data_IF_852574148508
#
_entry.id   IF_852574148508
#
_cell.length_a   1.000
_cell.length_b   1.000
_cell.length_c   1.000
_cell.angle_alpha   90.00
_cell.angle_beta   90.00
_cell.angle_gamma   90.00
#
_symmetry.space_group_name_H-M   'P 1'
#
loop_
_entity.id
_entity.type
_entity.pdbx_description
1 polymer ?
#
# COMPACT_ATOMS: atom_id res chain seq x y z
N UNK A 1 -21.21 13.97 0.96
CA UNK A 1 -20.95 12.67 0.52
C UNK A 1 -20.01 12.24 -0.17
N UNK A 2 -19.82 11.07 0.45
CA UNK A 2 -18.27 10.72 -0.02
C UNK A 2 -17.41 10.50 -1.52
N UNK A 3 -16.51 11.61 -1.62
CA UNK A 3 -16.09 11.97 -3.08
C UNK A 3 -14.94 10.59 -3.32
N UNK A 4 -15.23 9.98 -4.79
CA UNK A 4 -14.17 9.79 -5.33
C UNK A 4 -12.88 10.08 -5.44
N UNK A 5 -11.76 9.47 -4.60
CA UNK A 5 -10.56 10.21 -4.62
C UNK A 5 -9.64 9.37 -5.73
N UNK A 6 -8.87 9.45 -5.86
CA UNK A 6 -7.26 8.56 -6.03
C UNK A 6 -7.49 7.49 -5.22
N UNK A 7 -7.34 7.42 -4.15
CA UNK A 7 -7.10 6.10 -3.61
C UNK A 7 -8.81 4.85 -3.74
N UNK A 8 -10.03 5.92 -4.45
CA UNK A 8 -11.20 4.77 -4.14
C UNK A 8 -12.44 5.60 -3.76
N UNK A 9 -13.19 5.12 -3.45
CA UNK A 9 -14.59 5.51 -3.04
C UNK A 9 -14.28 5.22 -1.67
N UNK A 10 -14.36 6.22 -0.39
CA UNK A 10 -14.33 6.02 1.19
C UNK A 10 -15.43 6.76 1.68
N UNK A 11 -15.83 6.82 2.99
CA UNK A 11 -16.26 6.92 3.90
C UNK A 11 -16.98 6.28 4.73
N UNK A 12 -17.72 6.75 5.99
CA UNK A 12 -18.27 5.64 6.93
C UNK A 12 -20.01 5.62 6.80
N UNK A 13 -20.27 4.16 6.63
CA UNK A 13 -21.56 3.91 6.39
C UNK A 13 -22.50 4.44 7.17
N UNK A 14 -23.39 4.86 6.66
CA UNK A 14 -24.50 5.39 7.14
C UNK A 14 -24.35 7.08 7.79
N UNK A 15 -23.28 7.57 7.15
CA UNK A 15 -22.62 9.08 8.10
C UNK A 15 -22.45 9.52 6.50
N UNK A 16 -21.71 9.60 5.70
CA UNK A 16 -21.81 10.05 4.31
C UNK A 16 -21.04 8.74 3.60
N UNK A 17 -21.29 7.87 3.81
CA UNK A 17 -21.38 6.86 2.58
C UNK A 17 -22.76 6.34 2.38
N UNK A 18 -23.50 5.86 1.72
CA UNK A 18 -24.61 5.06 1.56
C UNK A 18 -24.73 4.27 0.23
N UNK A 19 -25.69 3.61 0.42
CA UNK A 19 -25.97 2.42 -1.36
C UNK A 19 -26.11 2.80 -2.27
N UNK A 20 -26.58 4.11 -2.21
CA UNK A 20 -27.09 4.99 -3.16
C UNK A 20 -25.26 5.12 -3.63
N UNK A 21 -24.55 5.86 -3.02
CA UNK A 21 -23.06 6.49 -3.32
C UNK A 21 -22.29 5.14 -4.12
N UNK A 22 -22.41 4.12 -3.44
CA UNK A 22 -22.12 3.02 -4.11
C UNK A 22 -22.53 2.69 -5.46
N UNK A 23 -24.39 2.49 -5.77
CA UNK A 23 -24.56 2.20 -6.60
C UNK A 23 -24.27 3.03 -7.97
N UNK A 24 -24.63 4.80 -7.61
CA UNK A 24 -23.76 5.59 -8.61
C UNK A 24 -22.43 5.23 -9.20
N UNK A 25 -21.20 4.99 -8.20
CA UNK A 25 -20.09 4.77 -8.37
C UNK A 25 -19.64 3.38 -9.16
N UNK A 26 -20.41 2.32 -9.11
CA UNK A 26 -20.28 1.41 -10.12
C UNK A 26 -20.89 1.31 -11.29
N UNK A 27 -22.40 1.65 -11.26
CA UNK A 27 -23.01 1.99 -12.20
C UNK A 27 -22.05 2.97 -13.61
N UNK A 28 -21.15 4.53 -12.66
CA UNK A 28 -20.34 5.22 -13.51
C UNK A 28 -19.12 4.30 -13.96
N UNK A 29 -18.64 3.54 -12.94
CA UNK A 29 -17.80 2.71 -13.67
C UNK A 29 -18.05 1.89 -14.63
N UNK A 30 -19.02 0.80 -14.98
CA UNK A 30 -19.35 0.07 -15.91
C UNK A 30 -19.68 1.27 -17.19
N UNK A 31 -20.25 2.24 -16.94
CA UNK A 31 -20.77 3.20 -17.86
C UNK A 31 -19.37 4.09 -18.60
N UNK A 32 -18.67 3.94 -18.10
CA UNK A 32 -17.31 4.40 -18.55
C UNK A 32 -16.20 3.84 -18.98
N UNK A 33 -16.39 2.35 -18.54
CA UNK A 33 -15.22 1.46 -19.09
C UNK A 33 -15.91 0.34 -20.02
N UNK A 34 -17.12 -0.18 -19.89
CA UNK A 34 -17.89 -0.85 -20.75
C UNK A 34 -17.56 -1.98 -20.19
N UNK A 35 -17.41 -2.39 -19.43
CA UNK A 35 -16.74 -3.85 -19.12
C UNK A 35 -17.69 -4.65 -18.89
N UNK A 36 -17.35 -5.95 -18.95
CA UNK A 36 -18.42 -7.05 -19.44
C UNK A 36 -18.57 -8.07 -18.41
N UNK A 37 -16.73 -8.25 -17.72
CA UNK A 37 -16.43 -9.19 -16.73
C UNK A 37 -15.68 -8.37 -15.86
N UNK A 38 -15.68 -8.74 -14.18
CA UNK A 38 -15.44 -8.25 -12.77
C UNK A 38 -15.14 -9.08 -11.94
N UNK A 39 -14.05 -9.54 -11.64
CA UNK A 39 -13.33 -9.99 -10.01
C UNK A 39 -14.08 -8.90 -9.29
N UNK A 40 -14.47 -9.70 -8.37
CA UNK A 40 -15.08 -9.06 -6.76
C UNK A 40 -14.83 -9.86 -5.64
N UNK A 41 -14.26 -9.00 -5.00
CA UNK A 41 -13.40 -9.42 -3.55
C UNK A 41 -13.71 -8.11 -2.12
N UNK A 42 -13.79 -8.32 -1.32
CA UNK A 42 -13.67 -7.52 0.07
C UNK A 42 -12.92 -7.98 1.39
N UNK A 43 -12.99 -6.86 1.69
CA UNK A 43 -12.25 -7.06 3.30
C UNK A 43 -13.48 -7.84 4.55
N UNK A 44 -12.70 -8.15 5.57
CA UNK A 44 -13.82 -8.53 6.86
C UNK A 44 -14.43 -7.55 7.36
N UNK A 45 -14.45 -6.29 6.91
CA UNK A 45 -15.25 -4.91 8.13
C UNK A 45 -17.09 -5.36 7.83
N UNK A 46 -17.61 -5.36 9.02
CA UNK A 46 -18.62 -5.47 9.30
C UNK A 46 -19.90 -4.93 8.20
N UNK A 47 -19.50 -3.88 7.33
CA UNK A 47 -20.41 -3.59 6.54
C UNK A 47 -19.79 -3.78 5.20
N UNK A 48 -18.92 -4.61 4.94
CA UNK A 48 -18.67 -5.30 3.86
C UNK A 48 -19.21 -6.09 2.69
N UNK A 49 -19.74 -6.73 3.75
CA UNK A 49 -20.95 -7.57 3.14
C UNK A 49 -22.60 -7.09 2.63
N UNK A 50 -22.80 -6.45 3.09
CA UNK A 50 -23.90 -5.30 2.69
C UNK A 50 -23.49 -4.58 1.13
N UNK A 51 -22.60 -3.91 0.97
CA UNK A 51 -21.24 -3.16 0.39
C UNK A 51 -21.58 -4.44 -1.22
N UNK A 52 -21.35 -5.24 -0.84
CA UNK A 52 -20.71 -6.92 -1.56
C UNK A 52 -22.14 -7.00 -2.91
N UNK A 53 -23.15 -7.08 -1.75
CA UNK A 53 -24.44 -7.10 -2.36
C UNK A 53 -25.05 -6.45 -3.29
N UNK A 54 -25.02 -4.74 -2.94
CA UNK A 54 -25.05 -4.31 -3.93
C UNK A 54 -24.14 -3.73 -5.14
N UNK A 55 -22.60 -4.05 -5.19
CA UNK A 55 -21.86 -4.18 -6.20
C UNK A 55 -22.13 -5.07 -7.00
N UNK A 56 -22.32 -6.53 -6.65
CA UNK A 56 -22.79 -7.62 -7.43
C UNK A 56 -23.95 -7.37 -8.03
N UNK A 57 -25.30 -6.92 -7.42
CA UNK A 57 -26.43 -6.78 -7.85
C UNK A 57 -26.36 -5.80 -9.20
N UNK A 58 -25.78 -4.20 -8.83
CA UNK A 58 -25.59 -3.98 -9.84
C UNK A 58 -24.50 -4.03 -10.76
N UNK A 59 -23.32 -4.93 -11.16
CA UNK A 59 -22.84 -5.61 -11.79
C UNK A 59 -23.34 -6.50 -12.94
N UNK A 60 -24.09 -7.48 -12.01
CA UNK A 60 -25.50 -8.27 -12.95
C UNK A 60 -26.44 -7.56 -13.55
N UNK A 61 -26.87 -6.34 -13.10
CA UNK A 61 -28.55 -5.86 -14.02
C UNK A 61 -27.49 -5.12 -15.09
N UNK A 62 -26.40 -4.78 -15.29
CA UNK A 62 -25.68 -3.96 -16.53
C UNK A 62 -24.87 -5.26 -17.13
N UNK A 63 -25.64 -6.55 -17.40
CA UNK A 63 -25.15 -7.06 -18.12
C UNK A 63 -23.54 -7.68 -17.60
N UNK A 64 -22.84 -7.57 -16.46
CA UNK A 64 -21.41 -7.99 -16.76
C UNK A 64 -21.39 -9.09 -16.12
N UNK A 65 -20.51 -9.86 -16.69
CA UNK A 65 -20.29 -11.56 -15.55
C UNK A 65 -19.09 -11.22 -14.83
N UNK A 66 -19.76 -11.98 -13.47
CA UNK A 66 -18.96 -11.76 -12.17
C UNK A 66 -18.60 -13.00 -11.68
N UNK A 67 -16.92 -12.72 -11.86
CA UNK A 67 -15.87 -13.63 -10.73
C UNK A 67 -15.96 -13.18 -8.71
N UNK A 68 -16.85 -14.24 -8.29
CA UNK A 68 -17.07 -13.28 -7.50
C UNK A 68 -15.62 -14.20 -6.19
N UNK A 69 -15.24 -13.63 -5.41
CA UNK A 69 -13.83 -14.23 -4.74
C UNK A 69 -13.81 -14.42 -3.36
N UNK A 70 -15.45 -13.46 -2.84
CA UNK A 70 -15.79 -13.49 -1.33
C UNK A 70 -14.78 -12.15 -0.52
N UNK A 71 -14.40 -13.25 0.89
CA UNK A 71 -13.70 -12.63 1.44
C UNK A 71 -12.22 -12.70 0.79
N UNK A 72 -11.34 -11.57 0.57
CA UNK A 72 -9.96 -12.18 0.04
C UNK A 72 -9.20 -10.44 0.14
N UNK A 73 -8.26 -10.73 -0.08
CA UNK A 73 -6.57 -9.65 -0.57
C UNK A 73 -7.24 -8.55 -2.05
N UNK A 74 -6.78 -7.56 -1.55
CA UNK A 74 -7.06 -6.25 -2.91
C UNK A 74 -6.40 -6.68 -3.56
N UNK A 75 -4.53 -7.61 -3.45
CA UNK A 75 -3.96 -8.05 -4.34
C UNK A 75 -4.57 -9.46 -5.10
N UNK A 76 -4.91 -10.28 -4.29
CA UNK A 76 -5.85 -11.19 -5.30
C UNK A 76 -6.78 -10.88 -6.12
N UNK A 77 -7.86 -9.62 -6.00
CA UNK A 77 -8.29 -9.22 -6.81
C UNK A 77 -7.80 -8.83 -7.85
N UNK A 78 -6.46 -7.98 -8.15
CA UNK A 78 -5.76 -7.19 -8.89
C UNK A 78 -5.22 -8.56 -9.68
N UNK A 79 -4.84 -9.53 -9.07
CA UNK A 79 -3.94 -10.84 -9.54
C UNK A 79 -5.36 -11.24 -10.39
N UNK A 80 -6.29 -11.34 -10.52
CA UNK A 80 -7.33 -12.55 -10.80
C UNK A 80 -7.74 -11.29 -12.23
N UNK A 81 -7.75 -9.82 -11.87
CA UNK A 81 -7.96 -9.17 -13.25
C UNK A 81 -6.67 -9.81 -14.15
N UNK A 82 -5.34 -9.14 -13.96
CA UNK A 82 -4.65 -9.95 -14.42
C UNK A 82 -4.12 -10.90 -15.22
N UNK A 83 -4.66 -11.93 -14.49
CA UNK A 83 -4.61 -13.36 -15.05
C UNK A 83 -5.82 -13.84 -15.65
N UNK A 84 -6.56 -13.67 -15.28
CA UNK A 84 -7.85 -13.63 -16.31
C UNK A 84 -8.12 -13.43 -17.36
N UNK A 85 -7.46 -12.01 -17.43
CA UNK A 85 -7.96 -11.02 -18.54
C UNK A 85 -9.30 -10.61 -18.64
N UNK A 86 -9.55 -10.71 -17.16
CA UNK A 86 -10.69 -9.72 -17.04
C UNK A 86 -11.23 -8.13 -17.58
N UNK A 87 -12.01 -7.64 -17.66
CA UNK A 87 -11.91 -6.29 -17.83
C UNK A 87 -11.54 -5.29 -16.71
N UNK A 88 -12.49 -5.94 -15.56
CA UNK A 88 -12.00 -4.67 -14.39
C UNK A 88 -12.57 -5.54 -12.94
N UNK A 89 -11.75 -5.03 -12.17
CA UNK A 89 -12.55 -5.32 -10.70
C UNK A 89 -12.97 -4.28 -9.86
N UNK A 90 -13.21 -5.25 -8.80
CA UNK A 90 -13.87 -4.47 -7.59
C UNK A 90 -13.45 -4.55 -6.45
N UNK A 91 -12.49 -3.99 -5.36
CA UNK A 91 -11.98 -4.50 -3.80
C UNK A 91 -13.05 -3.25 -2.91
N UNK A 92 -13.71 -4.02 -2.09
CA UNK A 92 -14.84 -3.66 -1.39
C UNK A 92 -13.47 -3.61 -0.15
N UNK A 93 -12.95 -2.27 0.31
CA UNK A 93 -12.57 -1.85 1.71
C UNK A 93 -12.32 -0.51 1.57
N UNK A 94 -11.64 0.04 2.53
CA UNK A 94 -11.05 1.22 2.94
C UNK A 94 -9.78 0.84 3.90
N UNK A 95 -8.88 0.16 3.38
CA UNK A 95 -7.63 -0.62 3.68
C UNK A 95 -7.13 -0.09 5.37
N UNK A 96 -6.12 0.64 5.28
CA UNK A 96 -5.74 0.80 6.75
C UNK A 96 -6.65 1.91 7.77
N UNK A 97 -7.68 2.33 6.89
CA UNK A 97 -8.57 3.92 7.65
C UNK A 97 -9.69 2.69 8.88
N UNK A 98 -9.93 3.14 9.73
CA UNK A 98 -10.86 2.83 10.96
C UNK A 98 -11.65 2.11 10.67
N UNK A 99 -12.39 1.17 11.56
CA UNK A 99 -13.13 -0.20 11.51
C UNK A 99 -14.64 0.25 10.44
N UNK A 100 -14.64 1.45 10.91
CA UNK A 100 -16.31 2.19 10.42
C UNK A 100 -15.80 2.64 9.08
N UNK A 101 -15.36 2.90 8.28
CA UNK A 101 -14.68 3.19 7.17
C UNK A 101 -15.16 1.79 6.53
N UNK A 102 -15.68 2.30 5.17
CA UNK A 102 -15.64 1.07 3.95
C UNK A 102 -15.34 2.02 2.59
N UNK A 103 -15.72 1.27 1.38
CA UNK A 103 -14.89 2.09 0.57
C UNK A 103 -15.22 0.88 -0.86
N UNK A 104 -14.67 1.73 -1.83
CA UNK A 104 -14.21 0.75 -3.18
C UNK A 104 -13.03 1.09 -3.65
N UNK A 105 -12.05 0.31 -3.97
CA UNK A 105 -11.36 0.09 -5.19
C UNK A 105 -11.53 -0.30 -6.41
N UNK A 106 -11.34 0.82 -7.60
CA UNK A 106 -11.97 0.35 -9.01
C UNK A 106 -10.96 0.14 -9.89
N UNK A 107 -10.77 -1.26 -10.21
CA UNK A 107 -9.65 -2.27 -10.90
C UNK A 107 -9.79 -2.08 -12.61
N UNK A 108 -9.02 -1.80 -13.21
CA UNK A 108 -9.54 -1.59 -14.57
C UNK A 108 -7.86 -2.79 -15.67
N UNK A 109 -8.40 -3.43 -16.55
CA UNK A 109 -7.69 -4.10 -17.46
C UNK A 109 -6.29 -3.18 -17.70
N UNK A 110 -4.92 -3.44 -17.46
CA UNK A 110 -4.31 -4.96 -17.28
C UNK A 110 -4.48 -5.50 -15.62
N UNK A 111 -4.93 -4.99 -14.58
CA UNK A 111 -5.20 -5.19 -13.51
C UNK A 111 -4.59 -4.25 -12.80
N UNK A 112 -4.98 -2.50 -13.05
CA UNK A 112 -4.10 -1.34 -12.75
C UNK A 112 -5.65 -0.75 -11.88
N UNK A 113 -5.44 0.35 -10.72
CA UNK A 113 -6.43 1.46 -10.51
C UNK A 113 -6.49 2.14 -11.57
N UNK A 114 -8.16 2.48 -11.28
CA UNK A 114 -8.59 3.02 -11.95
C UNK A 114 -8.21 4.96 -11.64
N UNK A 115 -8.60 5.94 -12.50
CA UNK A 115 -8.05 6.86 -12.02
C UNK A 115 -9.51 7.85 -12.34
N UNK A 116 -9.72 8.84 -11.04
CA UNK A 116 -10.93 9.21 -11.34
C UNK A 116 -11.11 10.25 -12.60
N UNK A 117 -10.85 10.64 -13.39
CA UNK A 117 -10.87 11.14 -14.69
C UNK A 117 -11.01 10.54 -15.57
N UNK A 118 -10.89 9.59 -15.63
CA UNK A 118 -11.01 7.73 -16.32
C UNK A 118 -12.29 7.39 -16.22
N UNK A 119 -13.17 8.31 -15.31
CA UNK A 119 -14.62 8.06 -14.83
C UNK A 119 -15.77 8.75 -15.60
N UNK A 120 -14.74 9.85 -16.24
CA UNK A 120 -15.97 10.65 -16.92
C UNK A 120 -16.60 10.56 -18.24
N UNK A 121 -16.39 9.78 -19.36
CA UNK A 121 -16.66 9.31 -20.42
C UNK A 121 -17.82 8.37 -20.12
N UNK A 122 -19.08 8.50 -20.43
CA UNK A 122 -20.12 8.07 -20.55
C UNK A 122 -19.78 7.03 -21.88
N UNK A 123 -20.01 5.60 -21.79
CA UNK A 123 -20.15 4.78 -23.21
C UNK A 123 -21.56 4.75 -22.79
N UNK A 124 -22.47 4.55 -23.61
CA UNK A 124 -23.68 4.08 -23.54
C UNK A 124 -23.98 2.53 -24.03
N UNK A 125 -24.25 1.61 -22.85
CA UNK A 125 -24.03 -0.25 -22.90
C UNK A 125 -25.43 -0.16 -22.86
N UNK A 126 -26.21 -0.44 -23.50
CA UNK A 126 -27.18 -1.24 -23.43
C UNK A 126 -27.42 -2.41 -23.62
N UNK A 127 -27.41 -3.38 -22.23
CA UNK A 127 -27.25 -4.68 -22.58
C UNK A 127 -28.75 -5.45 -22.56
N UNK A 128 -29.38 -6.36 -23.31
CA UNK A 128 -30.11 -6.73 -23.11
C UNK A 128 -30.20 -7.80 -22.14
N UNK A 129 -29.67 -8.80 -21.53
CA UNK A 129 -29.33 -9.51 -20.88
C UNK A 129 -28.42 -9.45 -19.53
N UNK A 130 -29.36 -9.93 -18.38
CA UNK A 130 -28.19 -9.89 -17.36
C UNK A 130 -27.15 -10.61 -17.61
N UNK A 131 -25.99 -10.15 -16.28
CA UNK A 131 -24.69 -10.90 -16.66
C UNK A 131 -24.61 -12.12 -15.51
N UNK A 132 -23.97 -13.32 -15.05
CA UNK A 132 -23.31 -13.91 -14.49
C UNK A 132 -22.72 -14.13 -13.31
N UNK A 133 -23.31 -14.42 -12.32
CA UNK A 133 -22.24 -14.54 -11.10
C UNK A 133 -21.46 -16.32 -10.82
N UNK A 134 -20.25 -16.21 -10.87
CA UNK A 134 -19.44 -17.36 -10.07
C UNK A 134 -19.14 -17.08 -8.67
N UNK A 135 -18.72 -18.23 -8.23
CA UNK A 135 -18.55 -18.20 -6.85
C UNK A 135 -17.06 -18.71 -7.00
N UNK A 136 -15.81 -18.47 -6.53
CA UNK A 136 -14.74 -19.30 -6.42
C UNK A 136 -13.39 -18.41 -5.81
N UNK A 137 -12.08 -19.47 -5.21
CA UNK A 137 -11.39 -18.89 -4.69
C UNK A 137 -10.49 -18.17 -6.03
N UNK A 138 -9.73 -17.53 -5.54
CA UNK A 138 -8.60 -16.29 -6.32
C UNK A 138 -7.69 -17.54 -6.72
N UNK A 139 -6.93 -17.00 -7.71
CA UNK A 139 -5.96 -17.82 -8.27
C UNK A 139 -4.87 -17.24 -7.65
N UNK A 140 -4.56 -16.55 -6.95
CA UNK A 140 -3.84 -15.82 -6.71
C UNK A 140 -2.35 -16.51 -5.76
N UNK A 141 -3.40 -16.92 -5.16
CA UNK A 141 -3.00 -18.02 -3.88
C UNK A 141 -2.15 -19.09 -4.47
N UNK A 142 -2.58 -19.86 -5.17
CA UNK A 142 -1.97 -21.10 -6.10
C UNK A 142 -0.74 -19.98 -7.11
N UNK A 143 -0.86 -19.01 -7.58
CA UNK A 143 -0.17 -18.47 -8.53
C UNK A 143 1.15 -18.20 -7.34
N UNK A 144 1.53 -17.69 -6.37
CA UNK A 144 1.96 -17.56 -4.95
C UNK A 144 2.94 -18.58 -4.89
N UNK A 145 2.16 -20.24 -4.70
CA UNK A 145 3.01 -21.07 -4.40
C UNK A 145 3.67 -21.94 -5.80
N UNK A 146 2.80 -21.64 -6.79
CA UNK A 146 4.11 -21.57 -8.21
C UNK A 146 5.01 -20.51 -8.06
N UNK A 147 5.31 -19.20 -7.65
CA UNK A 147 5.81 -18.42 -8.20
C UNK A 147 7.62 -18.78 -6.83
N UNK A 148 6.81 -19.66 -5.71
CA UNK A 148 7.88 -19.80 -4.22
C UNK A 148 8.33 -20.86 -4.25
N UNK A 149 7.55 -22.21 -5.59
CA UNK A 149 7.76 -23.38 -5.18
C UNK A 149 7.16 -24.19 -4.09
N UNK A 150 6.22 -25.67 -4.24
CA UNK A 150 5.71 -26.30 -3.39
C UNK A 150 6.45 -27.30 -2.48
N UNK A 151 6.35 -26.65 -1.09
CA UNK A 151 7.08 -26.90 0.17
C UNK A 151 8.74 -26.63 0.28
N UNK A 152 8.90 -25.57 -0.19
CA UNK A 152 10.22 -24.55 -0.85
C UNK A 152 9.85 -23.80 0.37
N UNK A 153 10.33 -23.43 1.66
CA UNK A 153 10.80 -23.22 2.66
C UNK A 153 11.04 -24.40 3.57
N UNK A 154 12.41 -24.18 4.55
CA UNK A 154 12.87 -25.43 5.18
C UNK A 154 13.10 -24.56 6.38
N UNK A 155 12.87 -25.03 7.73
CA UNK A 155 12.56 -24.77 9.19
C UNK A 155 12.65 -23.19 9.40
N UNK A 156 11.77 -22.40 8.68
CA UNK A 156 11.56 -20.95 9.05
C UNK A 156 10.09 -20.94 9.83
N UNK A 157 10.31 -20.37 10.31
CA UNK A 157 9.34 -19.86 11.90
C UNK A 157 8.80 -18.25 11.81
N UNK A 158 7.18 -18.25 11.40
CA UNK A 158 6.94 -16.47 11.45
C UNK A 158 5.59 -16.67 12.35
N UNK A 159 6.18 -15.38 12.70
CA UNK A 159 5.00 -14.94 13.38
C UNK A 159 4.14 -14.14 12.73
N UNK A 160 2.95 -14.23 12.72
CA UNK A 160 2.10 -13.64 11.51
C UNK A 160 0.64 -12.78 12.44
N UNK A 161 0.31 -11.27 12.49
CA UNK A 161 -1.22 -10.64 13.01
C UNK A 161 -1.85 -10.00 11.49
N UNK A 162 -2.92 -11.28 11.80
CA UNK A 162 -3.61 -11.02 10.34
C UNK A 162 -4.59 -9.56 10.46
N UNK A 163 -4.44 -8.83 12.07
CA UNK A 163 -5.01 -7.84 12.28
C UNK A 163 -6.94 -8.00 12.12
N UNK A 164 -7.30 -8.65 11.75
CA UNK A 164 -8.76 -9.54 11.72
C UNK A 164 -9.38 -9.06 10.48
N UNK A 165 -8.29 -8.56 9.61
CA UNK A 165 -8.31 -8.26 8.21
C UNK A 165 -8.58 -9.87 7.32
N UNK A 166 -8.91 -9.44 5.90
CA UNK A 166 -8.37 -10.49 4.73
C UNK A 166 -7.27 -11.86 5.03
N UNK A 167 -6.37 -11.23 5.61
CA UNK A 167 -5.16 -12.07 6.14
C UNK A 167 -5.77 -13.37 6.79
N UNK A 168 -6.67 -13.37 7.46
CA UNK A 168 -7.38 -14.42 8.24
C UNK A 168 -7.34 -15.71 7.48
N UNK A 169 -8.12 -15.05 6.47
CA UNK A 169 -8.51 -16.05 5.07
C UNK A 169 -7.54 -17.67 4.83
N UNK A 170 -6.69 -16.86 4.22
CA UNK A 170 -6.03 -17.84 3.88
C UNK A 170 -4.39 -17.84 4.03
N UNK A 171 -4.11 -16.82 5.05
CA UNK A 171 -2.67 -16.43 3.91
C UNK A 171 -1.70 -17.38 5.29
N UNK A 172 -2.51 -17.99 6.32
CA UNK A 172 -2.08 -18.69 7.56
C UNK A 172 -1.57 -20.45 6.68
N UNK A 173 -2.71 -20.62 5.55
CA UNK A 173 -2.57 -21.90 5.32
C UNK A 173 -1.42 -22.07 4.00
N UNK A 174 -1.77 -20.74 3.09
CA UNK A 174 -0.54 -20.53 1.84
C UNK A 174 0.77 -21.07 2.36
N UNK A 175 1.22 -19.96 3.53
CA UNK A 175 2.57 -20.18 4.51
C UNK A 175 2.69 -21.49 4.62
N UNK A 176 2.12 -22.43 5.41
CA UNK A 176 2.04 -23.64 5.73
C UNK A 176 2.37 -24.74 4.71
N UNK A 177 1.59 -24.50 3.57
CA UNK A 177 1.61 -25.62 2.56
C UNK A 177 2.83 -25.00 1.68
N UNK A 178 3.85 -23.95 2.09
CA UNK A 178 4.72 -23.45 1.42
C UNK A 178 5.94 -24.04 2.53
N UNK A 179 5.76 -24.70 3.29
CA UNK A 179 6.76 -25.15 4.78
C UNK A 179 7.34 -24.58 5.25
N UNK A 180 6.67 -23.46 5.65
CA UNK A 180 6.81 -22.39 6.96
C UNK A 180 5.92 -22.75 8.30
N UNK A 181 6.87 -22.78 9.30
CA UNK A 181 5.59 -23.17 10.53
C UNK A 181 5.43 -21.60 10.80
N UNK A 182 4.11 -21.47 11.17
CA UNK A 182 3.08 -20.35 11.25
C UNK A 182 2.41 -20.28 12.63
N UNK A 183 3.02 -19.30 13.40
CA UNK A 183 2.38 -18.49 14.82
C UNK A 183 1.38 -17.49 14.43
N UNK A 184 -0.57 -17.41 15.33
CA UNK A 184 -1.13 -16.36 14.49
C UNK A 184 -1.58 -15.63 15.75
N UNK A 185 -1.53 -14.61 15.55
CA UNK A 185 -2.36 -13.81 16.32
C UNK A 185 -3.68 -12.80 15.58
N UNK A 186 -4.73 -12.06 16.27
CA UNK A 186 -5.92 -11.43 15.30
C UNK A 186 -5.96 -12.20 14.40
N UNK A 187 -6.44 -13.50 14.25
CA UNK A 187 -6.88 -13.81 13.12
C UNK A 187 -8.50 -14.70 13.09
N UNK A 188 -8.80 -13.72 13.51
CA UNK A 188 -10.79 -13.97 13.69
C UNK A 188 -10.94 -13.05 12.92
N UNK A 189 -11.47 -13.44 11.81
CA UNK A 189 -12.03 -12.73 10.49
C UNK A 189 -12.88 -11.30 11.06
N UNK A 190 -13.03 -10.30 10.64
CA UNK A 190 -13.68 -9.26 11.20
C UNK A 190 -13.88 -8.62 12.61
N UNK A 191 -13.17 -9.22 13.41
CA UNK A 191 -12.31 -9.22 15.23
C UNK A 191 -11.17 -7.77 15.38
N UNK A 192 -11.39 -6.91 14.68
CA UNK A 192 -9.97 -5.74 14.57
C UNK A 192 -9.95 -5.40 15.90
N UNK A 193 -8.80 -6.18 16.61
CA UNK A 193 -8.50 -5.92 18.09
C UNK A 193 -7.08 -5.02 18.53
N UNK A 194 -6.33 -4.29 17.43
CA UNK A 194 -5.76 -3.17 17.30
C UNK A 194 -5.94 -2.16 16.10
N UNK A 195 -4.97 -1.17 16.32
CA UNK A 195 -4.74 -0.35 15.17
C UNK A 195 -5.16 -1.04 13.74
N UNK A 196 -6.11 -0.60 12.68
CA UNK A 196 -5.84 -1.50 11.12
C UNK A 196 -4.41 -1.42 10.54
N UNK A 197 -3.90 0.20 10.61
CA UNK A 197 -2.57 0.57 10.00
C UNK A 197 -1.91 0.04 11.02
N UNK A 198 -0.60 -0.99 10.49
CA UNK A 198 0.03 -1.51 11.69
C UNK A 198 1.36 -0.86 11.56
N UNK A 199 1.50 0.23 10.73
CA UNK A 199 2.54 1.42 11.03
C UNK A 199 2.53 2.15 11.89
N UNK A 200 1.39 2.53 12.48
CA UNK A 200 0.47 3.25 13.21
C UNK A 200 0.61 2.55 14.63
N UNK A 201 0.50 1.30 14.84
CA UNK A 201 0.30 0.56 15.96
C UNK A 201 1.93 -0.23 16.06
N UNK A 202 1.72 -0.67 17.58
CA UNK A 202 2.90 -0.75 18.76
C UNK A 202 3.24 -2.23 18.43
N UNK A 203 2.46 -2.64 18.31
CA UNK A 203 2.55 -4.22 17.31
C UNK A 203 2.74 -5.19 19.04
N UNK A 204 2.81 -4.77 20.74
CA UNK A 204 3.54 -5.49 21.05
C UNK A 204 3.17 -7.04 21.49
N UNK A 205 2.05 -7.26 20.87
CA UNK A 205 1.35 -8.44 20.92
C UNK A 205 2.37 -9.65 19.99
N UNK A 206 2.15 -9.01 18.76
CA UNK A 206 3.41 -9.58 17.90
C UNK A 206 4.69 -9.78 17.83
N UNK A 207 5.19 -9.02 18.73
CA UNK A 207 6.67 -8.55 19.11
C UNK A 207 6.51 -9.67 20.54
N UNK A 208 6.15 -9.92 21.21
CA UNK A 208 5.62 -10.92 22.51
C UNK A 208 5.86 -12.59 21.17
N UNK A 209 5.04 -12.48 20.47
CA UNK A 209 4.93 -13.71 19.78
C UNK A 209 5.87 -14.30 19.18
N UNK A 210 6.91 -13.24 18.52
CA UNK A 210 7.55 -13.70 18.43
C UNK A 210 9.12 -14.06 19.20
N UNK A 211 9.29 -13.83 20.62
CA UNK A 211 10.25 -13.80 21.65
C UNK A 211 9.50 -15.38 22.02
N UNK A 212 8.46 -15.53 22.42
CA UNK A 212 8.06 -16.95 23.37
C UNK A 212 7.79 -17.80 21.98
N UNK A 213 7.88 -17.46 20.87
CA UNK A 213 8.21 -18.72 20.32
C UNK A 213 9.38 -19.05 19.22
N UNK A 214 10.57 -18.32 19.51
CA UNK A 214 11.60 -18.02 18.89
C UNK A 214 11.37 -17.99 17.27
N UNK A 215 10.44 -17.13 16.78
CA UNK A 215 10.11 -17.05 15.34
C UNK A 215 11.24 -16.32 14.87
N UNK A 216 11.56 -16.64 13.28
CA UNK A 216 12.89 -15.98 12.81
C UNK A 216 12.25 -14.59 12.66
N UNK A 217 11.39 -14.13 12.18
CA UNK A 217 10.39 -12.66 11.90
C UNK A 217 9.27 -12.81 12.18
N UNK A 218 8.69 -12.00 12.44
CA UNK A 218 7.27 -11.05 12.49
C UNK A 218 6.57 -10.06 11.47
N UNK A 219 5.34 -10.99 10.95
CA UNK A 219 4.39 -9.76 9.96
C UNK A 219 3.28 -9.47 10.42
N UNK A 220 2.87 -8.41 10.33
CA UNK A 220 1.69 -7.66 10.28
C UNK A 220 1.03 -6.88 9.59
N UNK A 221 0.06 -7.06 8.86
CA UNK A 221 -1.02 -7.02 7.59
C UNK A 221 -2.22 -5.53 8.26
N UNK A 222 -2.49 -4.64 7.43
CA UNK A 222 -4.09 -4.05 7.28
C UNK A 222 -4.47 -4.89 6.67
N UNK A 223 -5.82 -4.12 6.81
CA UNK A 223 -7.47 -5.02 6.06
C UNK A 223 -7.65 -5.91 5.10
N UNK A 224 -7.55 -5.06 4.14
CA UNK A 224 -7.19 -5.74 3.00
C UNK A 224 -5.81 -6.11 2.11
N UNK A 225 -4.73 -6.41 2.91
CA UNK A 225 -3.40 -6.95 2.98
C UNK A 225 -2.55 -6.26 2.19
N UNK A 226 -2.42 -5.19 1.06
CA UNK A 226 -1.85 -4.29 0.64
C UNK A 226 -0.69 -4.08 1.46
N UNK A 227 -0.50 -3.76 2.98
CA UNK A 227 0.61 -3.40 3.27
C UNK A 227 1.05 -4.54 4.02
N UNK A 228 2.62 -4.46 4.40
CA UNK A 228 3.52 -5.31 5.64
C UNK A 228 4.27 -4.31 6.21
N UNK A 229 4.08 -5.01 7.75
CA UNK A 229 5.23 -4.26 8.46
C UNK A 229 5.46 -5.45 8.91
N UNK A 230 7.10 -5.14 9.19
CA UNK A 230 8.13 -6.29 9.58
C UNK A 230 8.72 -5.94 11.05
N UNK A 231 8.59 -7.28 11.70
CA UNK A 231 9.47 -7.55 12.50
C UNK A 231 10.52 -8.14 12.81
N UNK A 232 11.66 -7.58 13.53
CA UNK A 232 12.57 -8.87 13.41
C UNK A 232 12.77 -9.78 14.60
N UNK A 233 13.92 -11.04 14.58
CA UNK A 233 13.58 -11.96 15.50
C UNK A 233 13.79 -11.78 16.66
N UNK A 234 14.02 -10.18 17.57
CA UNK A 234 14.15 -9.89 18.94
C UNK A 234 12.72 -9.05 18.91
N UNK A 235 11.91 -9.56 18.17
CA UNK A 235 10.08 -8.56 18.20
C UNK A 235 10.76 -7.15 17.89
N UNK A 236 11.15 -6.37 17.43
CA UNK A 236 11.33 -5.31 17.10
C UNK A 236 11.15 -4.94 15.91
N UNK A 237 10.35 -3.62 15.95
CA UNK A 237 9.90 -3.47 14.73
C UNK A 237 10.53 -2.68 13.59
N UNK A 238 10.53 -3.23 12.64
CA UNK A 238 11.15 -2.28 11.33
C UNK A 238 10.72 -1.32 10.69
N UNK A 239 11.68 -0.26 10.17
CA UNK A 239 10.76 1.13 9.81
C UNK A 239 10.34 0.43 8.68
N UNK A 240 9.30 1.39 8.23
CA UNK A 240 8.60 0.88 6.76
C UNK A 240 9.17 0.96 5.19
N UNK A 241 10.01 1.90 5.35
CA UNK A 241 11.12 1.40 4.17
C UNK A 241 12.22 0.60 4.56
N UNK A 242 12.34 -0.65 4.96
CA UNK A 242 13.23 -1.34 5.15
C UNK A 242 12.18 -2.88 4.73
N UNK A 243 10.67 -2.74 4.89
CA UNK A 243 10.07 -3.64 4.18
C UNK A 243 10.11 -3.36 2.42
N UNK A 244 10.06 -2.03 2.27
CA UNK A 244 10.67 -2.01 0.33
C UNK A 244 11.80 -2.30 0.32
N UNK A 245 13.09 -2.27 1.06
CA UNK A 245 14.23 -2.55 0.88
C UNK A 245 14.51 -3.69 0.36
N UNK A 246 13.40 -4.42 1.40
CA UNK A 246 13.74 -5.90 1.45
C UNK A 246 13.04 -6.50 -0.12
N UNK A 247 11.65 -6.08 -0.32
CA UNK A 247 11.76 -6.14 -1.58
C UNK A 247 12.51 -5.97 -3.11
N UNK A 248 13.38 -4.48 -2.97
CA UNK A 248 14.27 -3.97 -3.38
C UNK A 248 15.71 -5.90 -3.66
N UNK A 249 16.17 -5.86 -2.22
CA UNK A 249 17.36 -6.95 -2.15
C UNK A 249 16.61 -8.12 -2.95
N UNK A 250 15.46 -8.58 -2.58
CA UNK A 250 14.91 -9.57 -3.61
C UNK A 250 14.64 -9.72 -4.74
N UNK A 251 14.29 -8.34 -5.71
CA UNK A 251 14.34 -8.97 -7.07
C UNK A 251 15.59 -8.32 -7.47
N UNK A 252 16.58 -7.50 -6.86
CA UNK A 252 17.93 -7.99 -7.60
C UNK A 252 18.55 -8.86 -7.20
N UNK A 253 18.63 -9.82 -6.16
CA UNK A 253 19.46 -10.67 -6.22
C UNK A 253 18.94 -11.98 -6.97
N UNK A 254 17.68 -11.75 -7.28
CA UNK A 254 17.22 -12.89 -7.93
C UNK A 254 16.68 -12.80 -9.27
N UNK A 255 16.79 -11.84 -9.51
CA UNK A 255 16.17 -11.33 -11.22
C UNK A 255 17.00 -10.07 -11.68
N UNK A 256 17.97 -9.39 -10.85
CA UNK A 256 18.62 -8.11 -11.31
C UNK A 256 17.85 -6.94 -11.17
N UNK A 257 18.13 -6.03 -10.98
CA UNK A 257 17.59 -4.63 -11.31
C UNK A 257 18.43 -3.43 -11.89
N UNK A 258 17.59 -3.02 -13.12
CA UNK A 258 18.48 -2.03 -13.24
C UNK A 258 17.32 -0.63 -13.16
N UNK A 259 16.40 -0.56 -13.04
CA UNK A 259 15.08 0.21 -13.28
C UNK A 259 13.86 0.43 -12.07
N UNK A 260 13.79 1.34 -10.78
CA UNK A 260 13.13 1.35 -10.23
C UNK A 260 12.53 2.98 -10.15
N UNK A 261 10.91 2.34 -9.86
CA UNK A 261 10.17 3.52 -9.30
C UNK A 261 9.34 3.91 -8.08
N UNK A 262 10.35 4.97 -7.01
CA UNK A 262 10.78 5.53 -5.65
C UNK A 262 9.95 6.30 -5.36
N UNK A 263 9.16 6.51 -4.74
CA UNK A 263 8.20 7.84 -3.76
C UNK A 263 9.39 8.25 -3.30
N UNK A 264 9.18 9.96 -3.31
CA UNK A 264 10.55 11.14 -2.97
C UNK A 264 10.41 11.15 -1.29
N UNK A 265 9.36 10.56 -1.03
CA UNK A 265 9.38 10.65 0.96
C UNK A 265 9.97 9.44 1.35
N UNK A 266 10.64 8.23 0.20
CA UNK A 266 11.29 7.49 0.71
C UNK A 266 12.63 7.35 1.27
N UNK A 267 13.14 7.00 2.33
CA UNK A 267 14.59 6.47 2.44
C UNK A 267 15.77 7.04 2.01
N UNK A 268 16.65 7.50 2.33
CA UNK A 268 17.96 7.67 2.01
C UNK A 268 18.87 6.30 2.15
N UNK A 269 18.22 5.37 3.11
CA UNK A 269 19.02 3.88 3.33
C UNK A 269 18.78 3.06 1.79
N UNK A 270 17.24 3.39 1.23
CA UNK A 270 17.27 2.61 0.00
C UNK A 270 17.62 3.51 -1.64
N UNK A 271 18.06 4.69 -1.56
CA UNK A 271 18.58 5.62 -2.51
C UNK A 271 19.62 5.04 -2.68
N UNK A 272 20.64 5.08 -1.19
CA UNK A 272 21.51 4.95 -1.28
C UNK A 272 22.11 3.39 -1.73
N UNK A 273 21.20 2.36 -1.54
CA UNK A 273 20.80 0.76 -1.54
C UNK A 273 21.41 1.14 -3.39
N UNK A 274 19.79 1.48 -4.14
CA UNK A 274 19.79 1.87 -5.49
C UNK A 274 21.05 2.14 -6.40
N UNK A 275 21.44 3.11 -5.98
CA UNK A 275 22.90 3.71 -6.23
C UNK A 275 23.95 3.05 -6.21
N UNK A 276 24.32 1.67 -5.35
CA UNK A 276 25.53 1.68 -4.98
C UNK A 276 25.26 0.27 -5.99
N UNK A 277 23.61 -0.33 -6.50
CA UNK A 277 23.46 -1.39 -7.27
C UNK A 277 23.38 -0.83 -8.68
N UNK A 278 23.88 0.78 -9.20
CA UNK A 278 23.80 0.82 -10.49
C UNK A 278 22.23 1.36 -10.98
N UNK A 279 21.62 1.18 -10.04
CA UNK A 279 19.45 0.74 -10.36
C UNK A 279 19.44 2.70 -10.87
N UNK A 280 18.83 2.58 -11.97
CA UNK A 280 18.09 4.04 -12.60
C UNK A 280 17.33 4.28 -11.45
N UNK A 281 16.83 5.45 -11.13
CA UNK A 281 15.75 5.67 -9.87
C UNK A 281 14.68 6.84 -10.38
N UNK A 282 13.86 6.09 -10.54
CA UNK A 282 12.74 7.18 -11.16
C UNK A 282 11.93 7.41 -10.11
N UNK A 283 11.90 9.10 -9.73
CA UNK A 283 11.29 9.64 -8.79
C UNK A 283 10.07 9.94 -9.15
N UNK A 284 9.21 9.67 -7.59
CA UNK A 284 7.32 9.71 -8.24
C UNK A 284 6.82 10.77 -7.16
N UNK A 285 6.23 11.63 -7.01
CA UNK A 285 4.72 12.01 -5.90
C UNK A 285 4.56 10.49 -4.80
N UNK A 286 4.10 11.07 -4.01
CA UNK A 286 3.87 10.13 -3.10
C UNK A 286 2.48 9.78 -3.47
N UNK A 287 1.76 8.36 -3.53
CA UNK A 287 0.44 8.07 -4.22
C UNK A 287 1.27 6.48 -5.09
N UNK A 288 0.61 5.23 -4.22
CA UNK A 288 0.87 4.21 -5.42
C UNK A 288 0.06 4.67 -7.13
N UNK A 289 -0.63 5.37 -7.07
CA UNK A 289 -1.24 5.73 -8.89
C UNK A 289 0.07 6.19 -9.13
N UNK A 290 0.71 7.15 -9.11
CA UNK A 290 1.93 8.20 -9.21
C UNK A 290 3.17 6.88 -9.54
N UNK A 291 3.48 5.81 -8.39
CA UNK A 291 4.35 4.86 -8.78
C UNK A 291 4.15 3.86 -9.86
N UNK A 292 2.18 3.70 -9.85
CA UNK A 292 2.49 2.68 -11.25
C UNK A 292 2.31 3.10 -12.19
N UNK A 293 1.80 4.55 -12.43
CA UNK A 293 2.35 5.24 -14.11
C UNK A 293 3.39 5.39 -14.42
N UNK A 294 4.60 5.58 -13.16
CA UNK A 294 6.01 5.17 -13.85
C UNK A 294 6.56 4.27 -14.02
N UNK A 295 6.11 2.91 -13.20
CA UNK A 295 5.77 1.99 -13.20
C UNK A 295 6.08 1.26 -14.80
N UNK A 296 4.40 1.70 -15.75
CA UNK A 296 4.41 1.41 -17.09
C UNK A 296 4.92 2.21 -17.53
N UNK A 297 5.40 3.76 -17.49
CA UNK A 297 5.81 4.30 -18.66
C UNK A 297 7.15 4.53 -18.95
N UNK A 298 7.73 4.21 -17.77
CA UNK A 298 9.12 4.33 -17.76
C UNK A 298 9.44 2.62 -18.09
N UNK A 299 9.35 1.50 -17.76
CA UNK A 299 9.43 0.32 -17.59
C UNK A 299 10.14 -0.10 -16.68
N UNK A 300 10.10 0.38 -15.35
CA UNK A 300 10.27 -0.21 -13.93
C UNK A 300 10.03 -1.53 -13.40
N UNK A 301 11.26 -2.34 -13.10
CA UNK A 301 11.15 -3.54 -13.01
C UNK A 301 10.25 -3.46 -11.40
N UNK A 302 10.60 -2.51 -10.45
CA UNK A 302 9.99 -2.31 -9.44
C UNK A 302 9.39 -1.22 -9.05
N UNK A 303 8.80 -1.15 -7.88
CA UNK A 303 8.22 0.46 -7.34
C UNK A 303 7.69 0.28 -5.97
N UNK A 304 8.11 1.32 -5.21
CA UNK A 304 7.22 1.79 -4.11
C UNK A 304 7.38 2.60 -3.61
N UNK A 305 6.41 2.70 -1.99
CA UNK A 305 6.27 4.02 -1.07
C UNK A 305 6.92 3.44 0.06
N UNK A 306 8.37 3.94 0.36
CA UNK A 306 9.46 3.62 1.62
C UNK A 306 8.03 3.83 2.65
N UNK A 307 7.55 4.93 2.91
CA UNK A 307 6.92 5.58 4.04
C UNK A 307 5.61 4.67 4.38
N UNK A 308 4.76 4.26 3.63
CA UNK A 308 4.16 3.41 3.83
C UNK A 308 4.61 1.50 3.64
N UNK A 309 5.79 1.07 3.60
CA UNK A 309 6.21 -0.32 3.16
C UNK A 309 5.40 -0.80 2.15
N UNK A 310 4.88 -0.05 1.14
CA UNK A 310 4.10 -0.04 -0.12
C UNK A 310 5.54 -0.78 -1.12
N UNK A 311 4.86 -2.10 -1.81
CA UNK A 311 6.03 -2.84 -2.38
C UNK A 311 5.16 -3.33 -3.54
N UNK A 312 5.50 -2.86 -5.06
CA UNK A 312 4.95 -3.21 -5.89
C UNK A 312 5.79 -3.94 -7.15
N UNK A 313 5.47 -5.20 -7.56
CA UNK A 313 6.43 -5.86 -8.32
C UNK A 313 5.75 -6.15 -9.73
N UNK A 314 5.65 -5.61 -10.53
CA UNK A 314 4.96 -5.75 -11.67
C UNK A 314 4.57 -6.67 -12.57
N UNK A 315 6.08 -7.57 -12.87
CA UNK A 315 6.02 -8.94 -13.22
C UNK A 315 4.64 -10.18 -12.23
N UNK A 316 4.35 -9.58 -11.12
CA UNK A 316 3.25 -10.51 -10.59
C UNK A 316 2.41 -9.95 -10.21
N UNK A 317 2.45 -8.17 -9.99
CA UNK A 317 0.91 -7.76 -9.45
C UNK A 317 0.85 -6.02 -9.66
N UNK A 318 -0.16 -5.86 -10.79
CA UNK A 318 0.34 -3.95 -10.78
C UNK A 318 -0.74 -2.95 -9.04
N UNK A 319 -0.18 -3.99 -8.44
CA UNK A 319 -0.43 -3.24 -7.06
C UNK A 319 0.30 -3.61 -5.65
N UNK A 320 0.41 -2.79 -4.33
CA UNK A 320 0.85 -3.17 -3.56
C UNK A 320 0.19 -4.64 -2.91
N UNK A 321 1.54 -5.37 -2.76
CA UNK A 321 1.29 -6.61 -2.33
C UNK A 321 2.33 -6.85 -0.93
N UNK A 322 1.52 -7.54 0.01
CA UNK A 322 1.98 -7.46 1.09
C UNK A 322 2.24 -8.80 1.60
N UNK A 323 1.54 -9.36 0.90
CA UNK A 323 1.93 -11.26 1.03
C UNK A 323 2.55 -11.78 0.18
N UNK A 324 2.90 -11.09 -0.98
CA UNK A 324 4.53 -11.40 -1.89
C UNK A 324 5.68 -11.00 -1.10
N UNK A 325 5.31 -9.54 -0.81
CA UNK A 325 6.63 -8.91 -0.23
C UNK A 325 6.96 -9.87 1.61
N UNK A 326 5.76 -10.56 2.02
CA UNK A 326 6.39 -11.17 3.33
C UNK A 326 6.82 -12.32 2.66
N UNK A 327 6.06 -12.90 1.35
CA UNK A 327 6.89 -14.51 1.41
C UNK A 327 8.21 -14.38 0.89
N UNK A 328 8.76 -13.05 0.25
CA UNK A 328 10.19 -12.66 -0.28
C UNK A 328 11.15 -11.88 1.09
N UNK A 329 10.51 -11.88 1.66
CA UNK A 329 11.36 -11.55 3.06
C UNK A 329 11.54 -12.87 3.83
N UNK A 330 10.53 -13.39 3.74
CA UNK A 330 10.49 -15.31 4.40
C UNK A 330 12.07 -15.83 3.73
N UNK A 331 11.92 -15.72 2.68
CA UNK A 331 13.09 -16.30 1.74
C UNK A 331 14.24 -15.43 2.13
N UNK A 332 14.25 -14.45 2.15
CA UNK A 332 15.73 -13.63 1.95
C UNK A 332 15.99 -13.79 4.12
N UNK A 333 15.09 -13.95 4.60
CA UNK A 333 15.40 -14.55 5.93
C UNK A 333 16.14 -16.25 6.19
N UNK A 334 15.80 -16.90 5.71
CA UNK A 334 15.97 -18.07 5.17
C UNK A 334 17.41 -18.10 4.90
N UNK A 335 17.54 -17.43 3.85
CA UNK A 335 19.22 -17.17 3.04
C UNK A 335 20.32 -16.56 3.90
N UNK A 336 20.09 -15.57 4.54
CA UNK A 336 20.79 -14.70 5.49
C UNK A 336 20.58 -14.81 7.17
N UNK A 337 19.84 -15.93 7.70
CA UNK A 337 19.47 -16.23 9.11
C UNK A 337 18.62 -15.62 9.85
N UNK A 338 18.94 -14.00 9.72
CA UNK A 338 17.56 -13.17 10.52
C UNK A 338 17.73 -11.57 9.64
N UNK A 339 16.85 -10.68 9.88
CA UNK A 339 16.41 -9.55 9.55
C UNK A 339 17.45 -8.66 9.80
N UNK A 340 18.47 -9.03 10.90
CA UNK A 340 19.61 -7.93 11.49
C UNK A 340 20.62 -8.28 10.61
N UNK A 341 21.17 -9.82 9.95
CA UNK A 341 22.25 -9.66 9.18
C UNK A 341 21.52 -9.39 7.45
N UNK A 342 20.17 -9.29 7.14
CA UNK A 342 19.73 -8.90 5.69
C UNK A 342 20.50 -7.44 5.55
N UNK A 343 20.02 -6.25 6.72
CA UNK A 343 20.58 -5.00 6.63
C UNK A 343 21.72 -4.92 7.04
N UNK A 344 22.69 -5.77 7.96
CA UNK A 344 23.60 -5.25 8.44
C UNK A 344 24.78 -3.79 7.61
N UNK A 345 24.62 -4.30 5.97
CA UNK A 345 25.25 -2.98 5.47
C UNK A 345 24.46 -2.00 4.60
N UNK A 346 23.21 -1.60 5.44
CA UNK A 346 22.31 -0.81 5.23
C UNK A 346 22.72 0.37 6.08
N UNK A 347 23.02 1.63 5.36
CA UNK A 347 23.41 2.51 5.94
C UNK A 347 21.70 3.41 6.40
N UNK A 348 21.51 3.42 8.31
CA UNK A 348 20.24 3.80 8.84
C UNK A 348 20.02 5.33 9.06
N UNK A 349 18.83 5.67 8.51
CA UNK A 349 18.77 6.82 9.03
C UNK A 349 17.49 7.42 9.50
N UNK A 350 17.21 8.70 10.08
CA UNK A 350 16.03 8.40 11.18
C UNK A 350 15.21 9.72 10.44
N UNK A 351 13.97 9.18 10.36
CA UNK A 351 12.68 10.12 10.02
C UNK A 351 11.71 10.41 11.17
N UNK A 352 11.63 11.69 11.07
CA UNK A 352 10.46 12.74 11.72
C UNK A 352 9.29 13.09 11.06
N UNK A 353 8.19 13.40 11.11
CA UNK A 353 6.63 13.28 10.41
C UNK A 353 5.75 14.24 11.54
N UNK A 354 5.76 15.53 10.87
CA UNK A 354 4.64 16.75 11.83
C UNK A 354 3.67 16.99 10.97
N UNK A 355 2.46 17.17 11.66
CA UNK A 355 1.47 18.01 10.87
C UNK A 355 1.42 19.44 11.51
N UNK A 356 1.47 20.23 10.58
CA UNK A 356 0.84 21.68 11.01
C UNK A 356 -0.14 22.04 10.16
N UNK A 357 -1.20 22.37 11.50
CA UNK A 357 -2.39 22.83 11.50
C UNK A 357 -2.65 24.16 10.46
N UNK A 358 -3.22 24.26 9.22
CA UNK A 358 -3.24 25.05 8.44
C UNK A 358 -4.68 24.95 7.60
N UNK A 359 -5.16 26.06 6.73
CA UNK A 359 -5.15 25.31 5.36
C UNK A 359 -4.27 25.06 4.63
N UNK A 360 -5.09 24.05 3.91
CA UNK A 360 -3.42 23.33 3.17
C UNK A 360 -2.83 24.42 1.55
N UNK A 361 -4.21 25.71 1.18
CA UNK A 361 -3.75 26.71 0.80
C UNK A 361 -2.76 28.03 0.94
N UNK A 362 -2.25 27.95 2.09
CA UNK A 362 -1.44 28.63 2.31
C UNK A 362 -0.41 28.11 2.11
N UNK A 363 -0.04 26.90 1.61
CA UNK A 363 1.11 26.18 0.83
C UNK A 363 2.14 26.98 0.08
N UNK A 364 0.88 27.61 -1.00
CA UNK A 364 1.50 28.75 -1.63
C UNK A 364 2.53 29.34 -1.23
N UNK A 365 2.25 30.03 -0.18
CA UNK A 365 3.49 31.25 0.46
C UNK A 365 4.74 30.52 0.83
N UNK A 366 4.56 28.99 1.35
CA UNK A 366 5.25 28.47 1.67
C UNK A 366 6.30 28.18 0.51
N UNK A 367 5.94 27.64 -0.39
CA UNK A 367 6.20 27.41 -2.21
C UNK A 367 7.20 28.75 -2.61
N UNK A 368 6.62 29.80 -2.39
CA UNK A 368 7.05 31.00 -3.37
C UNK A 368 8.62 31.30 -2.31
N UNK A 369 8.87 30.50 -0.55
CA UNK A 369 9.51 31.10 -0.19
C UNK A 369 10.61 29.85 -0.52
N UNK A 370 10.77 28.77 -0.82
CA UNK A 370 11.51 27.41 -0.32
C UNK A 370 11.71 27.46 -1.98
N UNK A 371 10.95 27.12 -2.89
CA UNK A 371 11.14 26.60 -4.39
C UNK A 371 12.72 27.97 -4.79
N UNK A 372 12.77 28.91 -4.42
CA UNK A 372 14.13 29.76 -4.59
C UNK A 372 15.14 29.58 -4.02
N UNK A 373 15.20 28.48 -3.13
CA UNK A 373 16.53 28.04 -2.39
C UNK A 373 17.37 26.81 -3.32
N UNK A 374 18.63 26.65 -2.92
CA UNK A 374 19.69 25.38 -3.71
C UNK A 374 18.93 24.20 -3.20
N UNK A 375 19.08 23.16 -3.93
CA UNK A 375 19.02 21.93 -4.07
C UNK A 375 17.33 21.25 -3.51
N UNK A 376 16.30 22.33 -4.36
CA UNK A 376 15.08 21.94 -4.31
C UNK A 376 14.86 20.82 -5.26
N UNK A 377 13.63 20.21 -4.99
CA UNK A 377 13.11 19.26 -6.23
C UNK A 377 11.95 19.83 -5.77
N UNK A 378 10.89 19.89 -6.55
CA UNK A 378 9.25 20.14 -6.80
C UNK A 378 8.59 19.08 -7.79
N UNK A 379 8.45 17.75 -7.03
CA UNK A 379 7.68 16.86 -7.81
C UNK A 379 6.74 16.43 -7.07
N UNK A 380 6.34 16.86 -5.73
CA UNK A 380 5.49 16.34 -4.52
C UNK A 380 5.55 17.78 -3.40
N UNK A 381 4.91 18.79 -3.50
CA UNK A 381 5.74 19.88 -2.74
C UNK A 381 7.12 20.48 -2.83
N UNK A 382 7.80 20.38 -2.29
CA UNK A 382 8.64 21.04 -1.68
C UNK A 382 9.77 19.94 -1.01
N UNK A 383 10.51 19.58 -1.94
CA UNK A 383 11.72 18.68 -0.81
C UNK A 383 13.25 19.43 -1.41
N UNK A 384 14.00 19.70 0.23
CA UNK A 384 15.17 20.62 0.25
C UNK A 384 15.78 19.36 0.91
N UNK A 385 17.20 19.28 -0.05
CA UNK A 385 18.35 18.45 0.21
C UNK A 385 19.58 19.33 1.23
N UNK A 386 19.46 19.43 2.61
CA UNK A 386 20.47 20.44 3.02
C UNK A 386 22.03 19.76 2.73
N UNK A 387 22.01 18.48 2.47
CA UNK A 387 23.44 17.79 2.26
C UNK A 387 22.75 16.45 2.17
N UNK A 388 23.83 15.78 1.78
CA UNK A 388 23.78 14.75 1.05
C UNK A 388 23.49 13.21 2.22
N UNK A 389 23.25 13.41 3.50
CA UNK A 389 22.62 13.19 4.52
C UNK A 389 21.53 12.89 5.21
N UNK A 390 20.51 14.32 4.55
CA UNK A 390 19.37 15.15 5.04
C UNK A 390 18.34 15.23 4.14
N UNK A 391 17.30 15.07 4.19
CA UNK A 391 16.40 16.07 3.26
C UNK A 391 15.05 16.43 3.90
N UNK A 392 14.48 17.22 4.00
CA UNK A 392 13.22 17.59 3.97
C UNK A 392 12.31 17.96 3.32
N UNK A 393 11.13 17.34 3.46
CA UNK A 393 9.73 17.20 2.60
C UNK A 393 8.43 18.26 3.32
N UNK A 394 8.34 19.42 2.26
CA UNK A 394 7.09 20.51 2.66
C UNK A 394 5.56 19.93 1.71
N UNK A 395 4.51 19.47 2.22
CA UNK A 395 3.73 19.17 1.25
C UNK A 395 2.28 19.51 1.80
N UNK A 396 1.35 20.22 0.61
CA UNK A 396 0.20 20.48 1.42
C UNK A 396 -0.75 18.59 1.74
N UNK A 397 -1.75 18.61 2.47
CA UNK A 397 -2.40 17.69 2.85
C UNK A 397 -3.69 17.77 1.68
N UNK A 398 -3.86 16.33 0.90
CA UNK A 398 -4.92 16.47 0.63
C UNK A 398 -6.00 15.84 1.08
N UNK A 399 -6.39 15.42 2.10
CA UNK A 399 -7.15 14.58 3.34
C UNK A 399 -7.27 15.42 4.47
N UNK A 400 -6.45 16.48 4.61
CA UNK A 400 -6.75 17.03 6.08
C UNK A 400 -6.21 18.00 6.02
N UNK A 401 -6.58 19.42 6.70
CA UNK A 401 -6.54 20.91 6.95
C UNK A 401 -5.23 21.00 7.41
N UNK A 402 -4.18 20.28 7.04
CA UNK A 402 -2.63 20.60 7.43
C UNK A 402 -1.63 20.81 6.39
N UNK A 403 -0.40 21.50 6.62
CA UNK A 403 0.95 21.26 5.50
C UNK A 403 1.49 20.12 6.39
N UNK A 404 2.41 19.20 5.78
CA UNK A 404 2.81 17.60 6.45
C UNK A 404 3.95 18.33 6.31
N UNK A 405 4.87 18.32 7.23
CA UNK A 405 6.68 18.50 7.16
C UNK A 405 7.33 16.73 7.88
N UNK A 406 8.36 16.51 6.79
CA UNK A 406 8.94 15.26 6.91
C UNK A 406 10.10 15.60 6.85
N UNK A 407 10.70 14.83 8.21
CA UNK A 407 12.33 14.87 7.59
C UNK A 407 13.28 13.72 7.59
N UNK A 408 14.19 13.78 7.15
CA UNK A 408 15.11 12.33 7.38
C UNK A 408 16.55 13.33 7.59
N UNK A 409 17.42 12.57 8.68
CA UNK A 409 19.01 12.80 8.88
C UNK A 409 19.67 11.89 9.43
N UNK A 410 20.62 11.84 9.82
CA UNK A 410 21.73 10.75 9.86
C UNK A 410 21.37 9.93 11.28
N UNK A 411 20.70 11.04 12.43
CA UNK A 411 20.22 10.84 13.83
C UNK A 411 19.21 11.49 14.75
N UNK A 412 18.34 11.31 15.53
CA UNK A 412 17.54 11.50 15.88
C UNK A 412 17.55 13.49 16.23
N UNK A 413 19.11 13.23 16.84
CA UNK A 413 19.44 14.82 16.90
C UNK A 413 19.12 16.16 15.69
N UNK A 414 19.62 15.51 14.64
CA UNK A 414 20.05 16.31 13.63
C UNK A 414 18.43 16.41 12.81
N UNK A 415 17.77 15.20 12.75
CA UNK A 415 16.22 15.32 12.48
C UNK A 415 15.42 15.99 13.22
N UNK A 416 15.34 16.17 14.84
CA UNK A 416 14.99 17.03 15.57
C UNK A 416 15.02 18.44 14.89
N UNK A 417 16.47 19.03 15.00
CA UNK A 417 16.97 20.27 14.59
C UNK A 417 16.35 20.73 13.31
N UNK A 418 16.17 19.76 12.61
CA UNK A 418 15.48 19.84 11.00
C UNK A 418 13.85 20.66 11.10
N UNK A 419 13.18 19.43 11.86
CA UNK A 419 11.40 20.02 12.31
C UNK A 419 11.44 21.09 12.96
N UNK A 420 12.45 21.68 13.63
CA UNK A 420 12.27 23.04 14.66
C UNK A 420 12.49 23.97 13.65
N UNK A 421 13.74 23.96 13.04
CA UNK A 421 13.71 24.90 11.87
C UNK A 421 12.97 25.03 10.67
N UNK A 422 12.28 24.36 10.41
CA UNK A 422 11.40 24.33 9.15
C UNK A 422 10.03 24.47 9.44
N UNK A 423 9.56 24.04 10.77
CA UNK A 423 8.58 24.30 11.24
C UNK A 423 8.21 25.77 11.70
N UNK A 424 9.06 26.34 12.64
CA UNK A 424 9.35 27.81 12.73
C UNK A 424 9.54 28.48 11.60
N UNK A 425 10.45 28.35 10.82
CA UNK A 425 9.71 29.07 9.22
C UNK A 425 8.37 29.01 8.67
N UNK A 426 8.05 27.83 8.41
CA UNK A 426 6.92 27.27 8.10
C UNK A 426 5.70 28.48 8.81
N UNK A 427 5.84 28.11 10.03
CA UNK A 427 4.51 29.23 10.47
C UNK A 427 4.84 30.61 10.81
N UNK A 428 6.16 30.95 10.81
CA UNK A 428 6.53 32.51 10.70
C UNK A 428 5.75 33.20 9.33
N UNK A 429 6.04 32.35 8.20
CA UNK A 429 5.78 32.56 6.85
C UNK A 429 4.15 32.73 6.99
N UNK A 430 3.71 31.67 7.12
CA UNK A 430 2.10 31.84 7.27
C UNK A 430 1.67 32.91 8.29
N UNK A 431 2.03 33.03 9.37
CA UNK A 431 1.89 34.28 10.48
C UNK A 431 1.75 35.67 9.43
N UNK A 432 2.72 35.72 8.52
CA UNK A 432 3.08 37.12 7.87
C UNK A 432 2.24 36.98 6.51
N UNK A 433 1.50 36.09 5.98
CA UNK A 433 0.67 36.10 4.67
C UNK A 433 -0.60 36.07 5.16
N UNK A 434 -1.35 35.99 6.91
CA UNK A 434 -2.53 36.36 6.51
C UNK A 434 -2.78 37.26 7.54
N UNK A 435 -1.74 38.31 6.64
CA UNK A 435 -2.13 40.19 6.99
C UNK A 435 -1.90 40.83 5.53
#
# INVERSE_FOLDING_TARGET
>A
MAGLTISGLRGIIGEDLFANDILEVVCNFIDSTGIKSCAVGRDTRSTSDMIHQVVISCLLSKGCNVEDLGVTSTPAVFRQVKKKDLDGGICITSSHNPKEWNGLKLIIRPGRIIKPDELKNQINTNNSFAGTRRELDACYYDDLIEFFGNGGFHGLKVAMDSGGGAACEFVKELFIKLGISVYTINDTSGSFNRIIDPTEDSLKSLSKLIVDNACNVGFAFDADVDRLVILNEKGEKIPPDFSLLAGIKYVEQKFGLDKASISIDSSLSIINYLKRINCEIITTPVGEISVLEKIQSEGCQLGGEGSSGGFIYPEFNLCRDGILLALMVSRLVEINGSIENLFKDIEKFKQKRIKIKTNPKNFIFVREKFEKMQDVTLIDGIKISPNENSWVLIRPSNTEKCIRLSVEAKNDNEASELIEKYEGKINEIIKNSSH
#
